data_IF_738354809264
#
_entry.id   IF_738354809264
#
_cell.length_a   1.000
_cell.length_b   1.000
_cell.length_c   1.000
_cell.angle_alpha   90.00
_cell.angle_beta   90.00
_cell.angle_gamma   90.00
#
_symmetry.space_group_name_H-M   'P 1'
#
loop_
_entity.id
_entity.type
_entity.pdbx_description
1 polymer ?
#
# COMPACT_ATOMS: atom_id res chain seq x y z
N UNK A 1 11.37 -19.48 11.68
CA UNK A 1 10.96 -18.39 11.26
C UNK A 1 10.53 -17.24 11.13
N UNK A 2 10.06 -16.24 11.75
CA UNK A 2 9.19 -15.45 12.04
C UNK A 2 9.57 -14.50 10.66
N UNK A 3 8.87 -14.48 9.93
CA UNK A 3 8.66 -13.77 8.37
C UNK A 3 8.40 -12.22 9.08
N UNK A 4 9.17 -11.00 9.48
CA UNK A 4 8.90 -9.87 9.80
C UNK A 4 8.21 -9.23 8.71
N UNK A 5 6.81 -8.79 9.27
CA UNK A 5 6.02 -7.95 8.45
C UNK A 5 6.25 -6.18 8.45
N UNK A 6 5.89 -5.57 7.37
CA UNK A 6 5.65 -4.32 7.74
C UNK A 6 3.83 -3.89 7.26
N UNK A 7 3.49 -3.19 7.82
CA UNK A 7 1.95 -2.64 8.21
C UNK A 7 2.22 -1.30 7.64
N UNK A 8 1.19 -1.21 6.60
CA UNK A 8 1.56 -0.20 5.34
C UNK A 8 -0.18 0.63 5.35
N UNK A 9 -0.48 2.19 5.57
CA UNK A 9 -1.82 2.61 5.27
C UNK A 9 -1.50 3.65 4.31
N UNK A 10 -0.76 3.92 4.37
CA UNK A 10 -0.16 5.09 3.01
C UNK A 10 -0.55 4.47 1.69
N UNK A 11 -1.51 4.90 1.30
CA UNK A 11 -1.64 4.78 -0.25
C UNK A 11 -0.58 5.40 -1.24
N UNK A 12 0.16 6.63 -0.72
CA UNK A 12 1.42 7.06 -1.79
C UNK A 12 2.67 5.84 -1.50
N UNK A 13 2.67 5.53 -0.30
CA UNK A 13 4.04 4.14 0.33
C UNK A 13 3.59 3.29 -0.74
N UNK A 14 2.08 2.44 -0.41
CA UNK A 14 1.69 1.63 -1.49
C UNK A 14 2.12 1.04 -2.98
N UNK A 15 1.44 2.36 -3.16
CA UNK A 15 1.73 3.06 -4.92
C UNK A 15 2.94 2.73 -5.32
N UNK A 16 4.05 3.56 -4.08
CA UNK A 16 5.35 3.36 -4.70
C UNK A 16 6.08 1.91 -4.85
N UNK A 17 5.54 1.14 -3.57
CA UNK A 17 6.03 0.52 -3.33
C UNK A 17 6.07 -0.32 -4.59
N UNK A 18 4.15 -1.03 -5.49
CA UNK A 18 3.98 -1.23 -6.66
C UNK A 18 4.30 -0.60 -7.85
N UNK A 19 5.08 0.49 -7.84
CA UNK A 19 5.96 0.52 -9.18
C UNK A 19 6.86 0.24 -9.12
N UNK A 20 7.85 -0.18 -8.14
CA UNK A 20 8.63 -1.16 -7.92
C UNK A 20 8.89 -2.41 -8.06
N UNK A 21 7.43 -3.10 -8.84
CA UNK A 21 7.02 -4.09 -8.61
C UNK A 21 6.98 -5.40 -7.31
N UNK A 22 6.80 -4.34 -6.43
CA UNK A 22 6.57 -5.20 -4.96
C UNK A 22 5.18 -5.16 -4.78
N UNK A 23 4.64 -6.37 -4.21
CA UNK A 23 3.25 -6.36 -3.80
C UNK A 23 2.81 -6.55 -2.80
N UNK A 24 1.82 -6.62 -1.97
CA UNK A 24 1.36 -6.79 -0.58
C UNK A 24 1.63 -8.29 -0.45
N UNK A 25 1.83 -9.09 0.57
CA UNK A 25 0.96 -10.49 1.00
C UNK A 25 0.03 -10.70 1.38
N UNK A 26 -0.91 -9.39 2.11
CA UNK A 26 -1.99 -9.58 2.81
C UNK A 26 -2.47 -8.04 2.80
N UNK A 27 -3.92 -8.15 3.24
CA UNK A 27 -5.05 -6.96 3.64
C UNK A 27 -5.52 -7.13 5.18
N UNK A 28 -5.59 -6.11 6.28
CA UNK A 28 -6.22 -5.92 7.08
C UNK A 28 -7.34 -5.09 6.89
N UNK A 29 -8.09 -5.61 7.06
CA UNK A 29 -9.49 -4.49 7.34
C UNK A 29 -9.81 -4.37 8.64
N UNK A 30 -9.89 -2.84 9.35
CA UNK A 30 -10.63 -2.75 9.99
C UNK A 30 -11.47 -1.50 10.33
N UNK A 31 -12.44 -1.02 11.63
CA UNK A 31 -12.89 -0.37 11.79
C UNK A 31 -12.51 0.49 12.78
N UNK A 32 -12.62 2.20 12.61
CA UNK A 32 -12.84 2.81 14.03
C UNK A 32 -13.28 4.42 13.61
N UNK A 33 -14.33 4.15 14.88
CA UNK A 33 -15.16 5.60 14.68
C UNK A 33 -16.09 5.61 13.43
N UNK A 34 -16.87 4.30 13.30
CA UNK A 34 -17.41 4.67 12.24
C UNK A 34 -16.57 4.68 10.34
N UNK A 35 -15.82 4.60 10.85
CA UNK A 35 -14.70 4.65 9.25
C UNK A 35 -14.21 3.52 9.10
N UNK A 36 -14.04 2.67 7.78
CA UNK A 36 -13.52 1.18 7.12
C UNK A 36 -11.83 1.60 7.28
N UNK A 37 -10.59 1.34 7.23
CA UNK A 37 -9.30 1.00 7.43
C UNK A 37 -9.01 0.15 6.34
N UNK A 38 -8.34 -0.10 5.56
CA UNK A 38 -7.11 -1.31 5.00
C UNK A 38 -5.86 -0.67 5.09
N UNK A 39 -5.27 -1.23 5.75
CA UNK A 39 -3.73 -1.78 5.74
C UNK A 39 -3.53 -3.15 5.39
N UNK A 40 -2.31 -3.02 4.35
CA UNK A 40 -1.53 -3.47 3.07
C UNK A 40 0.04 -3.84 4.29
N UNK A 41 -0.18 -5.31 3.76
CA UNK A 41 0.79 -6.26 4.25
C UNK A 41 2.32 -5.98 3.76
N UNK A 42 3.30 -6.19 4.17
CA UNK A 42 4.51 -6.44 2.96
C UNK A 42 5.55 -7.39 4.11
N UNK A 43 6.20 -7.88 3.23
CA UNK A 43 7.61 -8.61 3.54
C UNK A 43 8.36 -7.44 4.27
N UNK A 44 9.10 -7.33 5.03
CA UNK A 44 9.94 -6.72 6.14
C UNK A 44 11.34 -7.12 5.13
N UNK A 45 11.71 -6.87 3.64
CA UNK A 45 12.70 -6.94 3.34
C UNK A 45 13.70 -5.56 3.42
N UNK A 46 14.92 -5.93 3.52
CA UNK A 46 15.76 -4.38 2.91
C UNK A 46 15.45 -3.65 2.05
N UNK A 47 14.59 -4.17 0.81
CA UNK A 47 14.67 -3.81 -0.34
C UNK A 47 13.33 -2.98 -0.09
N UNK A 48 12.54 -3.53 0.76
CA UNK A 48 11.06 -2.51 0.86
C UNK A 48 11.66 -1.27 1.92
N UNK A 49 12.79 -1.61 2.49
CA UNK A 49 13.15 -0.41 3.81
C UNK A 49 13.69 0.54 2.68
N UNK A 50 14.93 0.30 2.25
CA UNK A 50 14.67 1.03 1.28
C UNK A 50 14.64 1.93 0.09
N UNK A 51 13.34 0.95 -0.47
CA UNK A 51 12.62 1.69 -1.50
C UNK A 51 11.32 2.77 -0.26
N UNK A 52 11.26 2.19 0.70
CA UNK A 52 10.73 3.70 1.83
C UNK A 52 11.40 4.59 2.15
N UNK A 53 12.55 5.12 2.58
CA UNK A 53 13.52 5.52 2.67
C UNK A 53 13.65 6.56 1.48
N UNK A 54 14.15 6.01 0.05
CA UNK A 54 14.22 6.37 -1.00
C UNK A 54 12.30 7.68 -1.68
N UNK A 55 11.74 7.15 -1.38
CA UNK A 55 10.16 7.69 -1.50
C UNK A 55 10.24 8.78 -0.95
N UNK A 56 10.97 9.62 0.25
CA UNK A 56 11.03 10.98 0.18
C UNK A 56 11.61 12.00 -0.47
N UNK A 57 12.32 11.51 -1.50
CA UNK A 57 13.34 12.79 -2.46
C UNK A 57 13.05 12.21 -4.32
N UNK A 58 11.89 11.71 -4.01
CA UNK A 58 11.63 11.01 -5.94
C UNK A 58 11.81 12.35 -6.82
N UNK A 59 12.71 11.58 -8.15
CA UNK A 59 12.77 11.92 -9.32
C UNK A 59 11.94 11.01 -10.47
N UNK A 60 11.30 10.02 -9.88
CA UNK A 60 10.67 9.28 -10.97
C UNK A 60 9.25 9.85 -10.68
N UNK A 61 8.91 10.53 -11.17
CA UNK A 61 7.60 11.16 -10.88
C UNK A 61 6.42 10.59 -11.66
N UNK A 62 6.67 9.95 -12.83
CA UNK A 62 5.66 9.22 -13.82
C UNK A 62 5.31 8.03 -14.03
N UNK A 63 6.00 7.00 -13.19
CA UNK A 63 5.69 5.76 -12.93
C UNK A 63 4.98 5.86 -11.68
N UNK A 64 5.57 6.29 -10.68
CA UNK A 64 4.44 6.30 -9.46
C UNK A 64 3.60 7.13 -9.88
N UNK A 65 3.45 8.41 -9.90
CA UNK A 65 1.72 8.68 -10.77
C UNK A 65 0.40 7.53 -11.23
N UNK A 66 1.03 7.08 -12.07
CA UNK A 66 0.33 6.03 -12.64
C UNK A 66 0.36 4.71 -11.94
N UNK A 67 0.81 4.24 -11.08
CA UNK A 67 0.92 3.68 -10.35
C UNK A 67 -0.17 3.89 -9.49
N UNK A 68 0.04 5.54 -8.58
CA UNK A 68 -0.87 6.01 -7.41
C UNK A 68 -2.45 5.85 -7.88
N UNK A 69 -2.74 6.46 -9.12
CA UNK A 69 -3.79 6.42 -9.82
C UNK A 69 -4.76 5.02 -9.90
N UNK A 70 -4.35 3.76 -10.32
CA UNK A 70 -4.27 2.87 -10.02
C UNK A 70 -4.50 1.85 -8.32
N UNK A 71 -3.90 2.30 -7.61
CA UNK A 71 -3.90 1.97 -6.23
C UNK A 71 -4.51 2.78 -5.40
N UNK A 72 -5.47 3.80 -5.77
CA UNK A 72 -6.35 4.84 -5.64
C UNK A 72 -7.60 3.97 -5.55
N UNK A 73 -7.94 3.83 -7.35
CA UNK A 73 -9.20 3.52 -7.69
C UNK A 73 -9.35 1.69 -6.75
N UNK A 74 -8.45 0.82 -7.16
CA UNK A 74 -8.67 -0.33 -6.35
C UNK A 74 -8.94 -0.11 -5.05
N UNK A 75 -8.69 0.62 -3.80
CA UNK A 75 -9.03 0.73 -2.36
C UNK A 75 -10.22 1.64 -2.82
N UNK A 76 -10.96 2.22 -3.13
CA UNK A 76 -12.07 2.89 -3.45
C UNK A 76 -12.48 1.58 -3.96
N UNK A 77 -12.89 0.97 -5.20
CA UNK A 77 -13.65 -0.29 -5.20
C UNK A 77 -13.65 -1.42 -4.23
N UNK A 78 -12.60 -1.74 -2.92
CA UNK A 78 -12.85 -2.57 -1.87
C UNK A 78 -13.30 -1.82 -0.79
N UNK A 79 -13.74 -0.81 -1.08
CA UNK A 79 -14.26 0.33 0.02
C UNK A 79 -15.85 -0.08 0.28
N UNK A 80 -16.50 0.33 -1.48
CA UNK A 80 -17.64 0.28 -2.18
C UNK A 80 -18.08 -1.64 -1.89
N UNK A 81 -17.59 -2.39 -2.41
CA UNK A 81 -18.02 -3.64 -2.71
C UNK A 81 -18.40 -4.43 -0.95
N UNK A 82 -17.31 -3.88 -0.30
CA UNK A 82 -17.93 -4.28 1.45
C UNK A 82 -18.64 -3.91 2.37
N UNK A 83 -19.19 -2.60 1.36
CA UNK A 83 -20.60 -2.30 1.74
C UNK A 83 -21.67 -2.68 1.53
N UNK A 84 -21.78 -3.67 0.41
CA UNK A 84 -23.07 -4.38 0.07
C UNK A 84 -23.58 -5.48 0.76
N UNK A 85 -23.80 -5.49 1.96
CA UNK A 85 -24.23 -6.82 2.83
C UNK A 85 -25.26 -6.38 3.93
#
# INVERSE_FOLDING_TARGET
MVNETIQISSVNKIAWLKSHNINEIDTICYEDANRQYIDYIFNNTDEVRELLNKFKNDSEMYEFLKCFKRVKDEMREIRHSRLSR
#
